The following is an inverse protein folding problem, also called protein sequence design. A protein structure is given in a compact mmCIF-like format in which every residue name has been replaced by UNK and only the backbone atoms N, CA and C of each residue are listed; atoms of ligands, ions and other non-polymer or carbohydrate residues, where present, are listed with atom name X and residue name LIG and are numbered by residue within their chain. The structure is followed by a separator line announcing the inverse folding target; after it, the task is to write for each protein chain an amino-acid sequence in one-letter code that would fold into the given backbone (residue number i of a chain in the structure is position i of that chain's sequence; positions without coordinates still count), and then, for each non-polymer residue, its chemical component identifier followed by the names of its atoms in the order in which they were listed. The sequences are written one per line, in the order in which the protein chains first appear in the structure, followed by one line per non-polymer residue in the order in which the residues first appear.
data_IF_719724663560
#
_entry.id   IF_719724663560
#
_cell.length_a   1.000
_cell.length_b   1.000
_cell.length_c   1.000
_cell.angle_alpha   90.00
_cell.angle_beta   90.00
_cell.angle_gamma   90.00
#
_symmetry.space_group_name_H-M   'P 1'
#
loop_
_entity.id
_entity.type
_entity.pdbx_description
1 polymer ?
#
# COMPACT_ATOMS: atom_id res chain seq x y z
N UNK A 1 -16.81 -2.11 1.38
CA UNK A 1 -15.80 -2.79 2.98
C UNK A 1 -14.39 -2.63 2.62
N UNK A 2 -13.68 -2.33 1.46
CA UNK A 2 -12.19 -1.94 1.54
C UNK A 2 -12.29 -0.41 2.04
N UNK A 3 -13.25 0.07 1.92
CA UNK A 3 -13.14 1.67 3.01
C UNK A 3 -12.60 0.98 4.54
N UNK A 4 -13.51 0.23 4.96
CA UNK A 4 -13.06 0.21 6.44
C UNK A 4 -12.01 -0.03 6.59
N UNK A 5 -12.01 -1.68 5.81
CA UNK A 5 -10.29 -2.03 5.78
C UNK A 5 -9.31 -1.41 5.51
N UNK A 6 -9.01 -0.18 4.59
CA UNK A 6 -7.75 0.73 4.74
C UNK A 6 -8.30 1.68 5.50
N UNK A 7 -9.04 2.24 6.28
CA UNK A 7 -9.16 2.95 7.19
C UNK A 7 -8.13 2.46 8.59
N UNK A 8 -8.73 0.78 9.09
CA UNK A 8 -8.22 0.07 9.74
C UNK A 8 -6.71 0.37 9.63
N UNK A 9 -6.10 0.11 8.41
CA UNK A 9 -4.79 0.03 8.18
C UNK A 9 -3.79 1.41 7.91
N UNK A 10 -4.45 2.08 7.84
CA UNK A 10 -4.03 3.73 7.94
C UNK A 10 -3.96 4.17 9.12
N UNK A 11 -4.77 3.85 10.22
CA UNK A 11 -4.54 4.00 11.75
C UNK A 11 -4.02 3.72 12.01
N UNK A 12 -3.40 2.30 11.79
CA UNK A 12 -2.14 1.97 12.43
C UNK A 12 -0.79 2.07 12.08
N UNK A 13 -0.90 2.61 10.78
CA UNK A 13 0.38 3.47 9.71
C UNK A 13 0.92 4.23 10.68
N UNK A 14 -0.02 4.99 10.83
CA UNK A 14 -0.05 6.34 11.22
C UNK A 14 0.24 6.52 12.66
N UNK A 15 -0.14 5.77 13.63
CA UNK A 15 -0.02 5.61 15.11
C UNK A 15 1.29 5.72 15.59
N UNK A 16 1.98 6.30 16.84
CA UNK A 16 3.22 6.52 16.41
C UNK A 16 4.28 7.01 15.53
N UNK A 17 3.58 8.23 14.52
CA UNK A 17 4.92 7.84 13.36
C UNK A 17 4.60 9.66 13.31
N UNK A 18 5.75 10.46 13.20
CA UNK A 18 5.77 11.68 12.97
C UNK A 18 5.19 12.05 11.60
N UNK A 19 4.88 13.56 11.17
CA UNK A 19 4.04 13.94 10.09
C UNK A 19 5.29 13.09 9.19
N UNK A 20 6.27 13.83 8.81
CA UNK A 20 7.33 13.85 7.92
C UNK A 20 7.43 12.20 7.26
N UNK A 21 6.85 11.49 8.61
CA UNK A 21 7.38 9.79 8.17
C UNK A 21 5.96 9.19 7.18
N UNK A 22 4.95 9.83 7.93
CA UNK A 22 3.73 9.33 6.88
C UNK A 22 3.54 10.68 5.85
N UNK A 23 3.83 11.52 5.73
CA UNK A 23 4.19 11.91 4.39
C UNK A 23 4.73 11.04 3.16
N UNK A 24 6.17 11.03 3.53
CA UNK A 24 6.89 9.80 2.40
C UNK A 24 6.37 8.53 2.25
N UNK A 25 5.36 8.01 3.48
CA UNK A 25 5.02 6.66 2.84
C UNK A 25 3.67 6.93 1.94
N UNK A 26 2.88 8.00 2.60
CA UNK A 26 1.79 8.36 1.43
C UNK A 26 2.32 8.34 0.16
N UNK A 27 3.61 9.46 -0.26
CA UNK A 27 4.02 9.72 -1.36
C UNK A 27 4.59 8.04 -2.37
N UNK A 28 4.95 7.71 -1.56
CA UNK A 28 5.15 6.26 -1.87
C UNK A 28 3.89 4.98 -2.50
N UNK A 29 3.04 5.02 -1.29
CA UNK A 29 1.77 4.22 -1.54
C UNK A 29 1.25 5.04 -2.88
N UNK A 30 1.41 6.30 -2.84
CA UNK A 30 0.42 7.06 -3.78
C UNK A 30 1.22 6.43 -5.48
N UNK A 31 2.67 6.03 -5.65
CA UNK A 31 2.91 6.00 -6.84
C UNK A 31 2.37 4.54 -7.05
N UNK A 32 2.59 3.41 -6.03
CA UNK A 32 2.25 2.19 -6.18
C UNK A 32 0.88 2.51 -7.22
N UNK A 33 0.13 3.41 -6.21
CA UNK A 33 -1.29 3.55 -6.41
C UNK A 33 -1.94 3.55 -8.22
N UNK A 34 -1.00 4.36 -8.28
CA UNK A 34 -0.72 4.87 -9.77
C UNK A 34 -1.02 3.59 -10.90
N UNK A 35 0.21 2.66 -10.51
CA UNK A 35 0.06 1.55 -11.20
C UNK A 35 -1.09 0.38 -11.54
N UNK A 36 -2.11 0.32 -10.31
CA UNK A 36 -3.54 0.05 -10.65
C UNK A 36 -4.17 0.61 -11.95
N UNK A 37 -3.87 1.55 -12.14
CA UNK A 37 -4.17 1.95 -13.49
C UNK A 37 -4.19 0.94 -14.81
N UNK A 38 -2.82 0.21 -14.80
CA UNK A 38 -2.15 -0.38 -15.82
C UNK A 38 -3.25 -1.88 -15.58
N UNK A 39 -3.75 -2.00 -16.68
CA UNK A 39 -4.41 -3.46 -17.24
C UNK A 39 -3.45 -4.16 -16.60
N UNK A 40 -1.79 -4.21 -17.28
CA UNK A 40 -1.15 -5.85 -17.02
C UNK A 40 -1.07 -5.57 -15.47
N UNK A 41 -0.61 -4.51 -14.66
CA UNK A 41 -0.47 -4.86 -13.40
C UNK A 41 -1.53 -5.38 -12.64
N UNK A 42 -2.90 -5.07 -13.09
CA UNK A 42 -3.98 -5.72 -12.11
C UNK A 42 -4.11 -7.04 -12.98
N UNK A 43 -3.77 -7.69 -13.81
CA UNK A 43 -3.44 -8.81 -14.20
C UNK A 43 -2.47 -9.28 -13.61
N UNK A 44 -1.80 -9.12 -13.56
CA UNK A 44 -0.34 -9.82 -12.72
C UNK A 44 -0.97 -9.81 -11.37
N UNK A 45 -1.39 -8.64 -10.53
CA UNK A 45 -2.20 -8.96 -8.91
C UNK A 45 -3.52 -9.40 -8.59
N UNK A 46 -4.08 -9.87 -10.24
CA UNK A 46 -5.45 -11.07 -9.78
C UNK A 46 -5.28 -12.16 -10.25
N UNK A 47 -4.35 -12.65 -10.71
CA UNK A 47 -3.91 -13.82 -11.41
C UNK A 47 -3.26 -15.27 -10.06
N UNK A 48 -4.02 -16.11 -10.74
CA UNK A 48 -3.89 -17.19 -9.45
C UNK A 48 -3.05 -18.15 -9.30
N UNK A 49 -2.11 -17.43 -10.80
CA UNK A 49 -0.73 -18.70 -11.21
C UNK A 49 0.10 -17.87 -10.43
N UNK A 50 0.34 -16.65 -9.97
CA UNK A 50 1.23 -16.00 -9.37
C UNK A 50 0.70 -15.72 -7.24
N UNK A 51 1.61 -16.19 -6.94
CA UNK A 51 1.74 -16.39 -5.43
C UNK A 51 1.75 -15.26 -4.75
N UNK A 52 0.92 -15.04 -3.36
CA UNK A 52 1.02 -13.70 -2.84
C UNK A 52 2.69 -13.10 -2.35
N UNK A 53 3.83 -14.03 -2.60
CA UNK A 53 4.86 -13.71 -2.35
C UNK A 53 5.91 -13.04 -2.96
N UNK A 54 5.37 -13.33 -4.85
CA UNK A 54 6.07 -13.15 -5.84
C UNK A 54 4.92 -12.03 -6.49
N UNK A 55 3.71 -11.53 -6.06
CA UNK A 55 2.90 -10.05 -5.58
C UNK A 55 3.60 -9.21 -5.25
N UNK A 56 4.33 -9.58 -3.90
CA UNK A 56 4.60 -8.68 -3.18
C UNK A 56 5.86 -8.15 -3.13
N UNK A 57 6.94 -9.01 -3.87
CA UNK A 57 8.02 -8.92 -4.37
C UNK A 57 7.68 -7.71 -5.95
N UNK A 58 6.78 -8.10 -6.75
CA UNK A 58 6.83 -7.16 -7.64
C UNK A 58 6.26 -5.99 -7.16
N UNK A 59 4.98 -5.48 -6.16
CA UNK A 59 4.85 -4.46 -5.35
C UNK A 59 5.98 -3.92 -5.35
N UNK A 60 6.99 -4.38 -4.37
CA UNK A 60 8.07 -3.84 -3.51
C UNK A 60 9.26 -3.29 -4.67
N UNK A 61 9.63 -3.92 -5.67
CA UNK A 61 10.09 -3.36 -7.09
C UNK A 61 10.14 -2.27 -7.56
N UNK A 62 8.64 -1.82 -7.43
CA UNK A 62 8.25 -0.49 -7.91
C UNK A 62 8.66 0.84 -6.45
N UNK A 63 8.71 0.56 -5.75
CA UNK A 63 8.93 1.86 -4.19
C UNK A 63 10.69 1.52 -4.39
N UNK A 64 11.57 2.82 -5.24
CA UNK A 64 12.47 2.58 -4.56
C UNK A 64 13.41 2.76 -2.94
N UNK A 65 14.12 2.31 -2.63
CA UNK A 65 14.50 2.36 -1.50
C UNK A 65 13.59 2.27 -0.54
N UNK A 66 12.62 2.10 -0.26
CA UNK A 66 11.46 2.16 0.81
C UNK A 66 12.31 2.02 2.42
N UNK A 67 11.61 2.34 3.32
CA UNK A 67 12.19 2.38 4.40
C UNK A 67 11.46 1.20 5.26
N UNK A 68 12.04 0.07 6.10
CA UNK A 68 11.67 -1.06 6.19
C UNK A 68 10.04 -0.93 6.92
N UNK A 69 9.85 0.07 7.23
CA UNK A 69 8.59 0.53 7.84
C UNK A 69 7.74 -0.05 6.71
N UNK A 70 7.77 0.77 5.95
CA UNK A 70 6.62 0.23 4.60
C UNK A 70 6.86 -0.70 4.08
N UNK A 71 8.10 -1.60 3.90
CA UNK A 71 8.43 -2.77 2.90
C UNK A 71 7.81 -3.71 4.08
N UNK A 72 7.61 -3.88 5.20
CA UNK A 72 6.99 -4.32 6.20
C UNK A 72 5.44 -4.66 5.96
N UNK A 73 5.05 -3.22 6.23
CA UNK A 73 3.65 -2.55 5.80
C UNK A 73 3.23 -3.60 4.57
N UNK A 74 4.14 -3.22 3.45
CA UNK A 74 3.50 -4.00 2.08
C UNK A 74 3.61 -5.86 2.50
N UNK A 75 4.45 -6.08 3.30
CA UNK A 75 4.42 -7.43 2.97
C UNK A 75 3.00 -8.30 4.33
N UNK A 76 2.90 -7.39 5.25
CA UNK A 76 1.65 -7.67 6.01
C UNK A 76 0.68 -7.74 4.76
N UNK A 77 0.71 -6.64 4.10
CA UNK A 77 -0.45 -6.90 3.17
C UNK A 77 -0.73 -7.92 1.92
N UNK A 78 0.40 -8.16 1.55
CA UNK A 78 0.49 -9.71 1.09
C UNK A 78 0.25 -10.77 1.55
N UNK A 79 0.53 -11.10 2.99
CA UNK A 79 0.42 -12.54 3.94
C UNK A 79 -1.77 -12.30 4.51
N UNK A 80 -1.81 -10.98 4.17
CA UNK A 80 -3.75 -11.15 4.77
C UNK A 80 -4.38 -11.00 3.27
N UNK A 81 -3.52 -11.28 2.03
CA UNK A 81 -4.42 -11.13 0.65
C UNK A 81 -4.97 -9.96 -0.10
N UNK A 82 -4.39 -8.96 1.02
CA UNK A 82 -5.36 -7.34 0.65
C UNK A 82 -4.11 -6.50 -0.11
N UNK A 83 -3.33 -7.03 -0.75
CA UNK A 83 -2.86 -5.97 -2.13
C UNK A 83 -4.02 -5.14 -2.58
N UNK A 84 -4.66 -5.66 -3.27
CA UNK A 84 -5.39 -5.06 -3.82
C UNK A 84 -6.34 -3.63 -3.63
N UNK A 85 -5.87 -3.47 -1.98
CA UNK A 85 -6.74 -2.41 -1.74
C UNK A 85 -5.38 -1.16 -1.29
N UNK A 86 -4.64 -1.14 -2.31
CA UNK A 86 -3.39 -0.61 -1.78
C UNK A 86 -4.24 0.92 -2.36
N UNK A 87 -4.73 1.00 -3.21
CA UNK A 87 -5.51 2.30 -4.02
C UNK A 87 -6.22 3.30 -2.85
N UNK A 88 -6.93 2.34 -2.03
CA UNK A 88 -7.73 2.79 -0.84
C UNK A 88 -7.26 3.17 0.35
N UNK A 89 -6.34 2.76 0.54
CA UNK A 89 -5.19 2.93 1.45
C UNK A 89 -4.66 4.33 1.12
N UNK A 90 -4.11 4.54 0.30
CA UNK A 90 -3.33 5.63 -0.24
C UNK A 90 -4.33 6.91 -0.05
N UNK A 91 -5.43 6.80 -0.85
CA UNK A 91 -6.36 7.70 -0.45
C UNK A 91 -6.82 7.88 0.87
N UNK A 92 -6.59 7.02 1.72
CA UNK A 92 -7.36 7.33 3.13
C UNK A 92 -6.49 8.37 3.97
N UNK A 93 -5.17 7.48 3.31
CA UNK A 93 -3.60 8.12 4.03
C UNK A 93 -3.93 9.95 3.68
N UNK A 94 -4.24 9.68 2.67
CA UNK A 94 -3.87 11.49 2.07
C UNK A 94 -4.47 12.36 2.92
N UNK A 95 -6.10 11.31 3.16
CA UNK A 95 -7.12 12.46 3.86
C UNK A 95 -6.85 12.28 4.91
N UNK A 96 -5.65 12.07 6.08
CA UNK A 96 -5.92 11.87 7.28
C UNK A 96 -4.46 12.73 7.23
N UNK A 97 -3.62 12.97 6.40
CA UNK A 97 -2.76 13.74 6.33
C UNK A 97 -3.25 15.37 6.01
N UNK A 98 -4.28 15.52 5.25
CA UNK A 98 -4.89 16.66 5.59
C UNK A 98 -5.36 16.95 6.43
N UNK A 99 -5.99 16.47 7.62
CA UNK A 99 -6.83 16.65 9.12
C UNK A 99 -5.37 17.24 10.18
N UNK A 100 -4.32 16.45 9.79
CA UNK A 100 -3.32 17.17 10.71
C UNK A 100 -2.56 18.26 9.88
#
# INVERSE_FOLDING_TARGET
MKDLVAKRYVKALVDGRDLNSVALISEKLNEVSKAFKSDKFNSILSSSDINEVEKTKFILSMIDKADKSLENFIKLLGEKRRLDIIPEIAFELKTQIAKM
#
